data_IF_884327903412
#
_entry.id   IF_884327903412
#
_cell.length_a   1.000
_cell.length_b   1.000
_cell.length_c   1.000
_cell.angle_alpha   90.00
_cell.angle_beta   90.00
_cell.angle_gamma   90.00
#
_symmetry.space_group_name_H-M   'P 1'
#
loop_
_entity.id
_entity.type
_entity.pdbx_description
1 polymer ?
#
# COMPACT_ATOMS: atom_id res chain seq x y z
N UNK A 1 10.26 -19.20 -21.32
CA UNK A 1 11.02 -18.61 -20.21
C UNK A 1 10.52 -18.25 -19.39
N UNK A 2 9.75 -17.97 -18.86
CA UNK A 2 8.80 -17.67 -17.78
C UNK A 2 8.37 -18.72 -16.87
N UNK A 3 8.23 -19.71 -17.40
CA UNK A 3 7.33 -20.72 -16.94
C UNK A 3 9.16 -21.94 -16.25
N UNK A 4 10.04 -21.94 -17.25
CA UNK A 4 11.36 -22.21 -16.45
C UNK A 4 11.88 -21.50 -15.41
N UNK A 5 11.80 -20.04 -15.39
CA UNK A 5 11.95 -19.07 -14.30
C UNK A 5 11.06 -19.75 -13.09
N UNK A 6 9.77 -19.77 -13.20
CA UNK A 6 8.84 -20.73 -12.20
C UNK A 6 9.41 -22.01 -11.48
N UNK A 7 9.46 -22.57 -12.64
CA UNK A 7 9.78 -24.08 -12.04
C UNK A 7 11.16 -24.03 -11.07
N UNK A 8 12.05 -23.59 -11.66
CA UNK A 8 13.02 -22.99 -10.58
C UNK A 8 12.80 -22.81 -9.16
N UNK A 9 11.93 -21.69 -8.86
CA UNK A 9 11.38 -21.30 -7.61
C UNK A 9 10.76 -22.89 -7.04
N UNK A 10 9.93 -23.47 -7.81
CA UNK A 10 8.99 -24.94 -7.19
C UNK A 10 10.45 -25.09 -6.77
N UNK A 11 11.46 -25.85 -7.24
CA UNK A 11 12.50 -26.71 -6.27
C UNK A 11 13.31 -26.04 -5.82
N UNK A 12 13.35 -25.04 -5.28
CA UNK A 12 14.08 -24.64 -4.66
C UNK A 12 12.62 -24.62 -2.81
N UNK A 13 11.37 -24.85 -3.28
CA UNK A 13 10.87 -24.81 -1.90
C UNK A 13 11.28 -25.85 -0.93
N UNK A 14 11.26 -24.79 0.46
CA UNK A 14 11.28 -25.60 1.91
C UNK A 14 10.50 -24.69 2.67
N UNK A 15 10.33 -25.25 3.93
CA UNK A 15 9.76 -24.73 5.24
C UNK A 15 10.78 -23.53 5.39
N UNK A 16 12.22 -23.11 5.26
CA UNK A 16 12.37 -21.71 6.22
C UNK A 16 12.61 -20.66 4.80
N UNK A 17 12.57 -21.60 3.69
CA UNK A 17 12.98 -20.32 2.36
C UNK A 17 10.91 -19.60 2.26
N UNK A 18 9.96 -20.52 2.51
CA UNK A 18 8.64 -20.40 2.38
C UNK A 18 8.28 -19.21 3.87
N UNK A 19 8.85 -19.69 4.65
CA UNK A 19 8.69 -18.80 5.96
C UNK A 19 9.39 -16.92 5.70
N UNK A 20 10.13 -17.21 4.76
CA UNK A 20 11.14 -15.81 4.36
C UNK A 20 10.75 -15.26 3.45
N UNK A 21 9.74 -16.02 2.30
CA UNK A 21 9.52 -15.53 1.18
C UNK A 21 7.88 -14.92 1.59
N UNK A 22 7.12 -15.96 2.75
CA UNK A 22 6.00 -14.96 3.56
C UNK A 22 6.59 -13.64 4.51
N UNK A 23 7.44 -13.54 4.86
CA UNK A 23 7.99 -12.32 5.60
C UNK A 23 8.42 -11.15 4.72
N UNK A 24 9.09 -11.62 3.59
CA UNK A 24 9.14 -10.10 2.83
C UNK A 24 7.86 -9.78 1.51
N UNK A 25 6.99 -10.71 1.71
CA UNK A 25 5.62 -10.75 1.11
C UNK A 25 4.49 -9.88 1.53
N UNK A 26 4.60 -9.79 3.27
CA UNK A 26 4.20 -7.91 4.30
C UNK A 26 4.28 -7.32 3.60
N UNK A 27 5.59 -6.81 3.08
CA UNK A 27 6.11 -5.45 2.22
C UNK A 27 5.01 -5.42 1.44
N UNK A 28 4.14 -6.00 1.28
CA UNK A 28 3.17 -5.87 -0.01
C UNK A 28 1.55 -6.03 0.59
N UNK A 29 1.41 -6.05 1.31
CA UNK A 29 -0.01 -6.01 2.21
C UNK A 29 -0.07 -5.12 2.56
N UNK A 30 -1.69 -4.57 2.42
CA UNK A 30 -2.41 -3.26 2.34
C UNK A 30 -2.15 -2.98 3.64
N UNK A 31 -2.42 -3.73 4.66
CA UNK A 31 -3.21 -3.60 6.25
C UNK A 31 -1.95 -3.23 6.92
N UNK A 32 -0.36 -3.75 6.57
CA UNK A 32 0.67 -4.20 6.92
C UNK A 32 1.12 -2.14 6.42
N UNK A 33 1.19 -2.49 5.30
CA UNK A 33 1.47 -0.91 4.16
C UNK A 33 0.57 0.40 5.07
N UNK A 34 -0.02 0.37 5.59
CA UNK A 34 -1.34 0.99 6.14
C UNK A 34 -0.74 1.38 7.87
N UNK A 35 -0.26 0.35 8.24
CA UNK A 35 0.49 0.22 10.22
C UNK A 35 1.26 0.86 9.98
N UNK A 36 2.14 0.24 8.89
CA UNK A 36 3.83 1.33 8.70
C UNK A 36 3.72 3.19 8.27
N UNK A 37 2.85 2.78 7.97
CA UNK A 37 3.14 4.13 6.99
C UNK A 37 2.31 5.56 8.22
N UNK A 38 0.93 4.81 9.18
CA UNK A 38 0.76 5.62 9.99
C UNK A 38 1.71 5.89 10.95
N UNK A 39 2.48 4.55 11.71
CA UNK A 39 3.73 4.85 12.52
C UNK A 39 4.77 5.78 12.07
N UNK A 40 5.16 5.82 10.36
CA UNK A 40 5.75 6.94 10.24
C UNK A 40 5.37 8.40 10.14
N UNK A 41 3.54 8.01 10.02
CA UNK A 41 3.35 9.20 10.03
C UNK A 41 3.26 9.99 11.22
N UNK A 42 2.43 9.46 12.51
CA UNK A 42 2.12 9.91 13.81
C UNK A 42 3.91 10.12 14.65
N UNK A 43 4.66 9.24 14.61
CA UNK A 43 5.96 9.14 15.16
C UNK A 43 7.08 9.74 14.67
N UNK A 44 7.43 10.04 13.22
CA UNK A 44 8.49 9.96 12.64
C UNK A 44 8.75 11.73 11.97
N UNK A 45 7.83 11.46 10.76
CA UNK A 45 7.72 12.16 9.86
C UNK A 45 5.99 12.90 9.61
N UNK A 46 6.00 13.58 9.52
CA UNK A 46 4.12 13.83 9.32
C UNK A 46 4.16 14.23 7.75
N UNK A 47 5.65 14.44 7.25
CA UNK A 47 5.00 15.26 5.84
C UNK A 47 5.55 13.86 4.73
N UNK A 48 6.10 13.09 5.33
CA UNK A 48 6.80 11.82 4.51
C UNK A 48 5.90 10.84 4.72
N UNK A 49 5.55 10.87 6.03
CA UNK A 49 3.86 9.89 6.14
C UNK A 49 2.93 10.34 4.92
N UNK A 50 2.48 11.66 4.98
CA UNK A 50 1.63 11.65 3.61
C UNK A 50 1.91 11.58 2.47
N UNK A 51 3.27 11.61 2.31
CA UNK A 51 3.94 11.62 0.55
C UNK A 51 3.69 9.65 0.40
N UNK A 52 3.96 8.87 1.64
CA UNK A 52 3.83 7.91 1.64
C UNK A 52 2.20 6.94 1.30
N UNK A 53 1.85 7.97 1.79
CA UNK A 53 0.23 7.53 1.59
C UNK A 53 -0.09 7.92 0.60
N UNK A 54 0.00 9.10 -0.56
CA UNK A 54 -0.04 9.37 -1.95
C UNK A 54 0.65 8.21 -2.63
N UNK A 55 1.94 7.86 -2.75
CA UNK A 55 2.23 7.31 -3.59
C UNK A 55 1.98 5.96 -3.01
N UNK A 56 1.46 5.25 -2.05
CA UNK A 56 0.95 4.18 -2.13
C UNK A 56 -0.71 4.00 -2.79
N UNK A 57 -2.06 4.43 -2.62
CA UNK A 57 -2.47 4.86 -3.35
C UNK A 57 -2.84 5.01 -4.75
N UNK A 58 -2.54 5.83 -4.84
CA UNK A 58 -2.60 6.84 -6.59
C UNK A 58 -2.00 5.57 -7.23
N UNK A 59 -0.67 4.71 -6.69
CA UNK A 59 -0.39 4.15 -7.39
C UNK A 59 -0.83 2.76 -7.70
N UNK A 60 -1.82 2.13 -6.01
CA UNK A 60 -2.25 0.84 -6.64
C UNK A 60 -3.90 1.18 -7.41
N UNK A 61 -4.21 2.10 -7.54
CA UNK A 61 -5.45 3.02 -8.34
C UNK A 61 -4.80 2.25 -9.70
N UNK A 62 -4.27 3.12 -10.08
CA UNK A 62 -3.42 2.53 -11.36
C UNK A 62 -2.83 1.16 -11.55
N UNK A 63 -2.60 0.30 -10.39
CA UNK A 63 -2.30 -0.98 -10.45
C UNK A 63 -3.46 -1.87 -10.91
N UNK A 64 -4.63 -1.45 -10.49
CA UNK A 64 -6.14 -2.16 -10.03
C UNK A 64 -7.05 -1.82 -11.53
N UNK A 65 -6.58 -0.19 -11.82
CA UNK A 65 -6.83 -0.16 -13.27
C UNK A 65 -6.23 -1.29 -14.43
N UNK A 66 -4.98 -1.49 -14.20
CA UNK A 66 -4.16 -1.91 -15.19
C UNK A 66 -4.30 -3.77 -15.40
N UNK A 67 -5.05 -4.23 -13.90
CA UNK A 67 -5.13 -5.29 -13.46
C UNK A 67 -6.60 -5.91 -14.42
N UNK A 68 -7.78 -4.96 -14.54
CA UNK A 68 -8.70 -4.90 -15.31
C UNK A 68 -8.59 -5.09 -16.54
N UNK A 69 -7.69 -4.35 -17.33
CA UNK A 69 -7.09 -3.93 -18.59
C UNK A 69 -6.88 -5.37 -19.15
N UNK A 70 -5.52 -5.82 -18.31
CA UNK A 70 -4.58 -6.71 -19.14
C UNK A 70 -5.18 -8.57 -19.05
N UNK A 71 -6.01 -8.38 -17.43
CA UNK A 71 -6.90 -9.72 -17.00
C UNK A 71 -5.97 -11.24 -17.41
N UNK A 72 -4.93 -10.75 -16.95
CA UNK A 72 -3.95 -12.06 -17.12
C UNK A 72 -4.07 -13.30 -16.00
N UNK A 73 -4.18 -14.48 -16.18
CA UNK A 73 -4.40 -15.22 -15.62
C UNK A 73 -3.50 -15.55 -14.59
N UNK A 74 -2.93 -15.86 -13.58
CA UNK A 74 -2.20 -16.17 -12.69
C UNK A 74 -1.22 -17.41 -13.12
N UNK A 75 -0.16 -17.51 -12.69
CA UNK A 75 0.89 -18.80 -13.25
C UNK A 75 -0.08 -19.98 -12.53
N UNK A 76 -0.47 -20.02 -11.08
CA UNK A 76 -1.16 -21.39 -10.52
C UNK A 76 -2.90 -21.46 -11.25
N UNK A 77 -3.42 -20.50 -11.61
CA UNK A 77 -4.73 -20.13 -12.65
C UNK A 77 -4.62 -21.26 -13.76
N UNK A 78 -3.45 -20.95 -14.49
CA UNK A 78 -3.01 -21.69 -15.95
C UNK A 78 -2.08 -22.60 -16.02
N UNK A 79 -1.82 -23.36 -14.68
CA UNK A 79 -1.10 -24.13 -14.89
C UNK A 79 0.54 -24.70 -14.89
N UNK A 80 0.65 -23.02 -14.80
CA UNK A 80 2.16 -22.30 -15.44
C UNK A 80 2.86 -22.80 -14.18
N UNK A 81 2.49 -23.12 -12.92
CA UNK A 81 3.30 -23.40 -11.87
C UNK A 81 2.53 -23.33 -10.61
N UNK A 82 2.38 -24.50 -9.71
CA UNK A 82 1.85 -24.71 -8.32
C UNK A 82 1.73 -23.54 -7.41
N UNK A 83 1.18 -23.07 -6.22
CA UNK A 83 1.09 -21.65 -5.46
C UNK A 83 1.37 -22.49 -4.33
N UNK A 84 2.47 -21.92 -3.54
CA UNK A 84 2.34 -21.85 -2.31
C UNK A 84 1.13 -21.13 -1.15
N UNK A 85 0.51 -22.33 -0.56
CA UNK A 85 -1.14 -22.18 0.32
C UNK A 85 -0.76 -21.44 1.04
N UNK A 86 -0.56 -19.98 1.69
CA UNK A 86 -0.39 -18.87 3.03
C UNK A 86 -2.09 -18.92 3.35
N UNK A 87 -2.19 -18.74 4.38
CA UNK A 87 -3.66 -18.74 4.89
C UNK A 87 -3.42 -17.47 6.26
N UNK A 88 -3.17 -16.64 6.33
CA UNK A 88 -3.27 -16.23 7.57
C UNK A 88 -3.66 -14.97 8.10
N UNK A 89 -3.73 -14.05 9.03
CA UNK A 89 -4.33 -12.84 9.40
C UNK A 89 -3.63 -11.43 8.21
N UNK A 90 -2.69 -11.36 8.03
CA UNK A 90 -1.95 -11.16 7.72
C UNK A 90 -1.22 -11.02 6.03
N UNK A 91 -1.12 -12.47 5.88
CA UNK A 91 -1.01 -12.64 4.52
C UNK A 91 -1.78 -14.06 3.92
N UNK A 92 -1.81 -13.37 2.77
CA UNK A 92 -3.24 -14.30 2.08
C UNK A 92 -2.62 -14.87 1.47
N UNK A 93 -2.32 -15.85 0.45
CA UNK A 93 -1.99 -16.61 -0.98
C UNK A 93 -3.45 -17.15 -1.70
N UNK A 94 -4.41 -17.39 -0.64
CA UNK A 94 -5.80 -17.81 -0.98
C UNK A 94 -6.63 -17.00 -1.85
N UNK A 95 -6.70 -15.51 -1.22
CA UNK A 95 -7.34 -14.60 -1.52
C UNK A 95 -7.24 -13.65 -2.87
N UNK A 96 -6.41 -14.46 -3.51
CA UNK A 96 -5.69 -14.50 -4.63
C UNK A 96 -7.35 -14.34 -6.34
N UNK A 97 -7.25 -12.85 -6.83
CA UNK A 97 -8.57 -13.25 -8.11
C UNK A 97 -7.33 -13.97 -8.88
N UNK A 98 -7.81 -15.47 -9.77
CA UNK A 98 -7.13 -16.09 -10.60
C UNK A 98 -6.54 -15.50 -11.80
N UNK A 99 -7.70 -14.64 -12.36
CA UNK A 99 -7.28 -13.76 -13.77
C UNK A 99 -6.85 -12.17 -13.41
N UNK A 100 -6.29 -11.87 -12.53
CA UNK A 100 -5.65 -10.51 -11.90
C UNK A 100 -4.36 -10.76 -11.62
N UNK A 101 -3.18 -11.66 -12.89
CA UNK A 101 -1.73 -11.51 -12.40
C UNK A 101 -1.08 -10.17 -12.62
N UNK A 102 -1.28 -9.49 -14.10
CA UNK A 102 -0.26 -8.19 -14.19
C UNK A 102 -1.18 -7.06 -14.12
N UNK A 103 -0.47 -5.73 -13.08
CA UNK A 103 1.27 -6.31 -12.57
C UNK A 103 0.51 -6.41 -11.05
N UNK A 104 1.85 -6.90 -10.51
CA UNK A 104 2.18 -7.19 -9.29
C UNK A 104 1.78 -5.97 -7.96
N UNK A 105 0.87 -5.99 -7.68
CA UNK A 105 0.95 -5.35 -6.32
C UNK A 105 1.67 -5.16 -5.58
N UNK A 106 2.06 -5.90 -5.46
CA UNK A 106 3.47 -6.57 -3.86
C UNK A 106 4.65 -5.66 -4.24
N UNK A 107 4.82 -6.09 -5.53
CA UNK A 107 6.44 -5.40 -5.82
C UNK A 107 6.19 -3.99 -6.27
N UNK A 108 4.77 -3.74 -6.57
CA UNK A 108 4.33 -1.82 -6.73
C UNK A 108 4.45 -1.34 -5.04
N UNK A 109 4.06 -1.71 -4.33
CA UNK A 109 3.39 -1.35 -3.11
C UNK A 109 5.17 -0.84 -2.26
N UNK A 110 6.02 -2.37 -2.39
CA UNK A 110 7.08 -1.98 -1.93
C UNK A 110 7.97 -1.48 -2.64
N UNK A 111 8.15 -1.49 -3.92
CA UNK A 111 9.62 -0.31 -4.49
C UNK A 111 9.09 1.02 -4.53
N UNK A 112 7.77 1.41 -3.80
CA UNK A 112 7.11 2.23 -4.03
C UNK A 112 6.96 3.31 -2.55
N UNK A 113 7.62 2.07 -1.89
CA UNK A 113 7.75 2.72 -0.07
C UNK A 113 9.33 2.69 -0.21
N UNK A 114 10.02 1.93 -0.04
CA UNK A 114 11.28 1.61 -0.54
C UNK A 114 12.19 2.81 -1.28
N UNK A 115 11.88 3.04 -2.32
CA UNK A 115 12.43 4.41 -2.95
C UNK A 115 12.07 5.43 -2.64
N UNK A 116 10.88 5.61 -1.88
CA UNK A 116 10.04 7.11 -1.42
C UNK A 116 11.23 6.93 -0.31
N UNK A 117 11.75 5.99 0.66
CA UNK A 117 12.40 6.17 1.87
C UNK A 117 13.87 6.42 1.07
N UNK A 118 14.19 6.24 0.62
CA UNK A 118 15.45 6.29 -0.24
C UNK A 118 16.16 7.54 -0.59
N UNK A 119 14.83 8.07 -1.08
CA UNK A 119 14.58 9.90 -1.51
C UNK A 119 14.77 10.45 -0.51
N UNK A 120 13.77 9.98 0.84
CA UNK A 120 14.09 10.44 2.18
C UNK A 120 14.78 11.02 3.03
N UNK A 121 15.56 9.66 2.81
CA UNK A 121 16.78 9.52 3.76
C UNK A 121 18.12 10.28 3.20
N UNK A 122 18.44 9.96 1.21
CA UNK A 122 19.36 10.83 1.21
C UNK A 122 20.79 10.33 1.62
N UNK A 123 20.93 9.02 1.62
CA UNK A 123 22.22 8.26 2.09
C UNK A 123 22.38 7.20 1.11
N UNK A 124 23.66 7.05 0.84
CA UNK A 124 24.29 6.10 -0.43
C UNK A 124 23.64 4.64 -0.10
N UNK A 125 23.61 3.99 1.37
CA UNK A 125 23.39 2.76 1.36
C UNK A 125 21.45 2.77 1.51
N UNK A 126 20.69 3.84 1.59
CA UNK A 126 19.29 3.64 1.22
C UNK A 126 19.01 3.39 -0.30
N UNK A 127 19.64 3.65 -0.93
CA UNK A 127 20.03 3.50 -2.60
C UNK A 127 20.03 2.11 -2.89
N UNK A 128 21.27 1.39 -1.94
CA UNK A 128 21.47 0.08 -2.35
C UNK A 128 20.19 -0.98 -1.62
N UNK A 129 20.01 -0.15 -0.19
CA UNK A 129 19.01 -1.47 0.10
C UNK A 129 17.47 -1.00 -0.36
N UNK A 130 16.83 0.22 -1.22
CA UNK A 130 15.68 0.13 -1.74
C UNK A 130 15.82 -0.85 -3.18
N UNK A 131 16.38 -0.86 -3.64
CA UNK A 131 16.45 -2.18 -5.14
C UNK A 131 16.88 -3.62 -4.16
N UNK A 132 17.50 -3.56 -3.40
CA UNK A 132 17.71 -5.39 -2.61
C UNK A 132 16.03 -5.44 -2.49
N UNK A 133 15.85 -4.79 -1.07
CA UNK A 133 14.48 -5.20 -0.73
C UNK A 133 13.23 -5.07 -1.56
N UNK A 134 13.32 -4.14 -2.46
CA UNK A 134 12.25 -4.38 -4.24
C UNK A 134 12.16 -6.14 -4.44
N UNK A 135 13.47 -6.43 -5.19
CA UNK A 135 14.42 -7.86 -5.22
C UNK A 135 13.83 -8.68 -4.54
N UNK A 136 13.91 -8.84 -2.97
CA UNK A 136 13.61 -9.99 -2.31
C UNK A 136 11.95 -9.88 -2.32
N UNK A 137 11.08 -8.80 -2.23
CA UNK A 137 9.72 -9.12 -2.60
C UNK A 137 9.17 -9.44 -3.73
N UNK A 138 9.86 -8.90 -4.48
CA UNK A 138 9.52 -9.42 -6.11
C UNK A 138 10.27 -11.02 -6.32
N UNK A 139 11.14 -11.60 -5.93
CA UNK A 139 11.56 -12.93 -5.35
C UNK A 139 10.67 -13.87 -5.04
N UNK A 140 10.12 -13.51 -4.09
CA UNK A 140 9.26 -13.94 -2.65
C UNK A 140 7.74 -14.46 -3.73
N UNK A 141 7.54 -13.18 -4.86
CA UNK A 141 5.63 -13.50 -5.58
C UNK A 141 6.13 -14.77 -6.16
N UNK A 142 7.36 -14.84 -6.75
CA UNK A 142 8.43 -16.00 -8.05
C UNK A 142 7.69 -17.28 -7.21
N UNK A 143 8.32 -16.93 -6.00
CA UNK A 143 8.83 -18.33 -4.95
C UNK A 143 7.04 -18.86 -4.61
N UNK A 144 6.50 -17.74 -4.41
CA UNK A 144 4.80 -18.19 -4.07
C UNK A 144 3.92 -18.78 -5.06
N UNK A 145 4.52 -18.98 -6.27
CA UNK A 145 3.69 -19.47 -7.59
C UNK A 145 2.31 -18.04 -7.96
N UNK A 146 3.06 -16.94 -7.94
CA UNK A 146 1.43 -15.87 -8.03
C UNK A 146 1.53 -14.84 -8.59
N UNK A 147 2.54 -14.55 -9.08
CA UNK A 147 3.24 -14.06 -10.19
C UNK A 147 4.32 -14.28 -11.59
N UNK A 148 4.11 -13.66 -12.42
CA UNK A 148 5.38 -13.88 -13.41
C UNK A 148 6.44 -13.16 -13.41
N UNK A 149 7.72 -13.12 -13.64
CA UNK A 149 8.47 -12.38 -13.77
C UNK A 149 8.44 -10.92 -14.54
N UNK A 150 7.61 -10.93 -15.43
CA UNK A 150 7.45 -9.98 -16.12
C UNK A 150 5.82 -8.53 -15.65
N UNK A 151 5.14 -9.50 -14.56
CA UNK A 151 4.18 -8.58 -13.27
C UNK A 151 5.11 -8.00 -12.32
N UNK A 152 5.93 -8.60 -11.79
CA UNK A 152 6.70 -7.79 -10.11
C UNK A 152 7.26 -7.02 -11.18
N UNK A 153 8.42 -7.42 -12.23
CA UNK A 153 9.48 -5.85 -12.70
C UNK A 153 8.25 -4.99 -13.27
N UNK A 154 7.24 -5.21 -14.09
CA UNK A 154 5.91 -3.99 -13.96
C UNK A 154 5.58 -3.53 -13.13
N UNK A 155 5.29 -4.37 -11.96
CA UNK A 155 4.68 -3.79 -10.70
C UNK A 155 5.96 -2.77 -9.99
N UNK A 156 7.27 -2.98 -10.04
CA UNK A 156 8.24 -2.52 -9.26
C UNK A 156 8.70 -1.19 -9.62
N UNK A 157 8.38 -1.36 -11.27
CA UNK A 157 8.36 0.26 -12.30
C UNK A 157 7.51 1.15 -11.96
N UNK A 158 6.20 0.62 -11.69
CA UNK A 158 5.04 1.38 -11.50
C UNK A 158 5.46 1.91 -10.03
N UNK A 159 5.98 1.67 -9.31
CA UNK A 159 6.10 1.87 -7.81
C UNK A 159 7.73 2.56 -7.70
N UNK A 160 8.66 2.61 -8.49
CA UNK A 160 9.36 3.37 -8.69
C UNK A 160 9.20 4.71 -9.34
N UNK A 161 7.80 4.63 -10.75
CA UNK A 161 7.66 5.71 -11.13
C UNK A 161 7.17 6.66 -10.40
N UNK A 162 5.87 6.44 -9.41
CA UNK A 162 5.11 7.06 -8.64
C UNK A 162 5.96 7.53 -7.46
N UNK A 163 6.77 6.67 -6.50
CA UNK A 163 7.71 7.46 -5.76
C UNK A 163 8.38 8.49 -6.09
N UNK A 164 8.91 8.62 -7.94
CA UNK A 164 9.49 9.49 -8.37
C UNK A 164 8.32 10.85 -8.77
N UNK A 165 7.21 10.59 -8.95
CA UNK A 165 6.86 11.39 -9.45
C UNK A 165 6.20 12.71 -7.99
N UNK A 166 6.07 11.68 -6.90
CA UNK A 166 5.66 12.59 -6.05
C UNK A 166 6.99 13.01 -5.15
N UNK A 167 8.01 12.39 -5.56
CA UNK A 167 9.11 13.18 -5.24
C UNK A 167 9.47 14.60 -5.89
N UNK A 168 8.79 14.75 -6.80
CA UNK A 168 8.82 16.11 -7.90
C UNK A 168 8.00 16.76 -7.21
N UNK A 169 7.03 16.40 -7.17
CA UNK A 169 5.24 16.42 -6.64
C UNK A 169 5.99 17.91 -5.29
N UNK A 170 6.22 16.95 -4.44
CA UNK A 170 6.82 17.50 -3.13
C UNK A 170 8.04 18.54 -3.26
N UNK A 171 9.32 18.22 -4.26
CA UNK A 171 9.84 19.12 -4.32
C UNK A 171 9.70 20.61 -4.92
N UNK A 172 9.19 20.35 -5.81
CA UNK A 172 8.93 21.50 -7.65
C UNK A 172 7.67 22.08 -7.11
N UNK A 173 6.82 21.53 -6.58
CA UNK A 173 5.42 21.91 -6.81
C UNK A 173 4.63 21.78 -5.22
N UNK A 174 5.34 22.26 -4.06
CA UNK A 174 4.78 21.71 -2.57
C UNK A 174 3.45 22.51 -2.33
N UNK A 175 3.02 23.48 -3.09
CA UNK A 175 1.64 24.43 -2.89
C UNK A 175 0.95 23.93 -3.56
N UNK A 176 0.96 22.74 -5.17
CA UNK A 176 0.34 22.06 -5.72
C UNK A 176 0.06 20.40 -5.41
N UNK A 177 0.78 20.32 -4.54
CA UNK A 177 0.52 18.44 -3.99
C UNK A 177 -1.30 18.44 -3.46
N UNK A 178 -1.71 19.11 -3.00
CA UNK A 178 -2.80 18.89 -2.78
C UNK A 178 -3.74 18.72 -4.09
N UNK A 179 -3.10 20.27 -5.08
CA UNK A 179 -4.42 19.90 -6.28
C UNK A 179 -4.06 18.30 -7.05
N UNK A 180 -2.72 17.87 -7.36
CA UNK A 180 -2.80 16.67 -7.40
C UNK A 180 -2.92 15.70 -6.94
N UNK A 181 -2.78 15.37 -5.51
CA UNK A 181 -4.04 14.69 -4.94
C UNK A 181 -5.36 14.67 -4.89
N UNK A 182 -6.02 15.97 -5.36
CA UNK A 182 -7.58 15.82 -5.93
C UNK A 182 -7.26 15.36 -7.31
N UNK A 183 -6.52 15.52 -8.08
CA UNK A 183 -6.72 14.60 -9.36
C UNK A 183 -6.84 13.67 -9.35
N UNK A 184 -5.41 12.76 -8.93
CA UNK A 184 -5.79 11.36 -8.36
C UNK A 184 -6.83 10.75 -8.00
N UNK A 185 -7.33 11.76 -6.94
CA UNK A 185 -8.53 11.09 -5.98
C UNK A 185 -9.98 11.09 -6.73
N UNK A 186 -9.71 12.02 -8.10
CA UNK A 186 -11.13 12.30 -8.87
C UNK A 186 -10.81 11.49 -9.84
N UNK A 187 -9.54 11.16 -10.58
CA UNK A 187 -8.74 9.54 -11.20
C UNK A 187 -9.20 8.36 -10.92
N UNK A 188 -9.25 8.11 -9.67
CA UNK A 188 -9.63 7.08 -9.27
C UNK A 188 -11.23 6.50 -8.93
N UNK A 189 -11.90 7.70 -8.80
CA UNK A 189 -12.77 7.56 -8.45
C UNK A 189 -13.88 7.36 -9.85
N UNK A 190 -13.49 8.38 -11.30
CA UNK A 190 -13.86 7.72 -13.00
C UNK A 190 -13.37 6.58 -12.83
N UNK A 191 -12.57 5.89 -12.71
CA UNK A 191 -11.79 4.61 -13.03
C UNK A 191 -13.13 3.58 -11.79
N UNK A 192 -13.21 3.89 -10.79
CA UNK A 192 -14.01 3.08 -10.13
C UNK A 192 -15.67 2.72 -11.05
N UNK A 193 -16.21 4.31 -11.35
CA UNK A 193 -17.11 4.28 -12.15
C UNK A 193 -17.36 3.58 -13.52
N UNK A 194 -16.24 3.62 -14.23
CA UNK A 194 -16.19 3.21 -15.60
C UNK A 194 -16.26 1.36 -15.50
N UNK A 195 -15.17 1.31 -14.29
CA UNK A 195 -14.87 -0.74 -14.08
C UNK A 195 -15.49 -0.94 -12.56
N UNK A 196 -16.55 -0.80 -11.97
CA UNK A 196 -16.92 -1.17 -10.63
C UNK A 196 -16.33 -2.58 -10.60
N UNK A 197 -15.45 -2.30 -9.40
CA UNK A 197 -14.79 -3.82 -8.77
C UNK A 197 -14.29 -3.03 -7.26
N UNK A 198 -14.28 -4.22 -6.47
CA UNK A 198 -14.23 -4.25 -5.08
C UNK A 198 -12.88 -4.03 -4.92
N UNK A 199 -11.63 -3.80 -5.76
CA UNK A 199 -10.29 -3.65 -5.18
C UNK A 199 -10.27 -1.81 -5.78
N UNK A 200 -10.67 -1.86 -7.20
CA UNK A 200 -11.29 -0.08 -6.82
C UNK A 200 -11.36 0.32 -6.55
N UNK A 201 -12.66 0.22 -5.98
CA UNK A 201 -13.67 0.79 -4.79
C UNK A 201 -12.52 0.63 -3.44
N UNK A 202 -12.48 -0.34 -2.86
CA UNK A 202 -11.02 -0.19 -2.03
C UNK A 202 -9.95 1.14 -1.94
N UNK A 203 -9.65 1.15 -3.22
CA UNK A 203 -8.32 1.87 -3.11
C UNK A 203 -8.41 3.14 -3.89
N UNK A 204 -9.82 3.80 -4.15
CA UNK A 204 -10.58 5.00 -4.61
C UNK A 204 -10.71 5.30 -3.49
N UNK A 205 -11.40 4.64 -2.53
CA UNK A 205 -11.58 4.63 -1.12
C UNK A 205 -10.86 5.84 -0.39
N UNK A 206 -9.63 5.14 -0.16
CA UNK A 206 -8.25 5.46 0.19
C UNK A 206 -7.60 6.60 0.18
N UNK A 207 -7.68 6.60 -1.96
CA UNK A 207 -7.03 7.63 -2.60
C UNK A 207 -7.79 9.22 -2.08
N UNK A 208 -9.29 8.91 -2.31
CA UNK A 208 -10.46 10.05 -1.94
C UNK A 208 -9.96 10.27 -0.22
N UNK A 209 -10.07 9.36 0.88
CA UNK A 209 -9.29 9.96 2.07
C UNK A 209 -8.21 10.64 2.41
N UNK A 210 -7.16 9.78 1.73
CA UNK A 210 -5.86 10.84 1.68
C UNK A 210 -5.72 12.41 1.24
N UNK A 211 -6.64 12.67 -0.38
CA UNK A 211 -7.00 13.49 -0.71
C UNK A 211 -7.53 14.53 0.24
N UNK A 212 -8.87 14.08 0.80
CA UNK A 212 -9.22 15.17 1.69
C UNK A 212 -9.19 15.18 3.36
N UNK A 213 -8.68 14.32 4.12
CA UNK A 213 -7.86 14.32 4.91
C UNK A 213 -6.66 15.19 4.88
N UNK A 214 -5.95 15.25 4.61
CA UNK A 214 -4.54 15.58 4.31
C UNK A 214 -4.56 17.37 4.33
N UNK A 215 -5.43 18.15 3.71
CA UNK A 215 -5.59 18.92 3.58
C UNK A 215 -6.13 19.42 4.96
N UNK A 216 -7.47 18.84 5.29
CA UNK A 216 -8.73 19.14 6.01
C UNK A 216 -7.40 19.16 7.29
N UNK A 217 -5.80 18.31 7.95
CA UNK A 217 -5.50 17.83 8.89
C UNK A 217 -4.27 19.28 8.87
N UNK A 218 -3.61 19.55 7.84
CA UNK A 218 -3.01 20.48 7.85
C UNK A 218 -3.80 21.74 8.03
N UNK A 219 -4.73 22.36 7.88
CA UNK A 219 -5.68 23.63 7.65
C UNK A 219 -5.50 23.70 9.31
N UNK A 220 -6.54 22.48 9.78
CA UNK A 220 -7.34 22.83 10.88
C UNK A 220 -6.58 22.38 12.36
N UNK A 221 -6.61 21.37 12.12
CA UNK A 221 -5.42 20.09 13.20
C UNK A 221 -4.04 20.62 13.62
N UNK A 222 -3.75 21.00 12.22
CA UNK A 222 -2.16 21.16 12.49
C UNK A 222 -1.13 20.16 13.69
N UNK A 223 -1.70 18.66 13.53
CA UNK A 223 -0.71 17.92 14.13
C UNK A 223 0.87 17.89 13.87
N UNK A 224 1.40 18.04 14.88
CA UNK A 224 3.23 18.38 14.63
C UNK A 224 3.92 16.66 15.52
N UNK A 225 4.82 16.21 14.91
CA UNK A 225 5.13 14.88 15.88
C UNK A 225 6.51 15.68 16.59
N UNK A 226 5.83 15.76 18.10
CA UNK A 226 6.54 16.08 19.14
C UNK A 226 7.53 14.92 19.65
N UNK A 227 8.67 15.53 20.25
CA UNK A 227 9.80 14.34 20.97
C UNK A 227 9.37 13.67 22.11
N UNK A 228 9.65 12.44 22.41
CA UNK A 228 9.76 11.73 23.66
C UNK A 228 9.07 10.22 23.41
N UNK A 229 9.51 9.42 23.88
CA UNK A 229 9.34 8.32 23.74
C UNK A 229 7.29 7.86 24.67
N UNK A 230 7.47 8.38 26.10
CA UNK A 230 6.01 7.78 25.97
C UNK A 230 4.86 8.52 25.20
N UNK A 231 5.22 9.84 24.81
CA UNK A 231 4.28 10.45 24.18
C UNK A 231 4.15 9.72 22.73
N UNK A 232 5.11 9.34 21.66
CA UNK A 232 5.58 8.28 20.91
C UNK A 232 4.69 6.46 20.69
N UNK A 233 4.57 6.42 22.04
CA UNK A 233 3.85 4.98 22.60
C UNK A 233 2.20 5.31 22.69
N UNK A 234 1.99 6.43 23.44
CA UNK A 234 0.13 6.89 23.65
C UNK A 234 0.05 7.22 22.09
N UNK A 235 0.84 7.64 21.52
CA UNK A 235 -0.04 7.70 20.13
C UNK A 235 -0.05 6.66 19.30
N UNK A 236 0.48 5.39 19.66
CA UNK A 236 0.51 4.22 19.00
C UNK A 236 -0.66 3.68 19.93
N UNK A 237 -1.08 3.95 20.95
CA UNK A 237 -2.24 3.28 21.29
C UNK A 237 -3.28 3.88 21.08
N UNK A 238 -3.52 5.26 21.04
CA UNK A 238 -4.70 6.30 21.06
C UNK A 238 -4.66 5.92 19.08
N UNK A 239 -3.95 6.20 18.77
CA UNK A 239 -4.29 6.03 17.02
C UNK A 239 -4.63 4.53 16.48
N UNK A 240 -4.16 3.24 16.81
CA UNK A 240 -4.40 1.72 16.56
C UNK A 240 -5.90 2.01 17.03
N UNK A 241 -5.98 2.33 18.48
CA UNK A 241 -7.08 2.27 19.27
C UNK A 241 -8.56 2.95 18.30
N UNK A 242 -8.00 4.28 17.49
CA UNK A 242 -8.78 5.00 16.84
C UNK A 242 -8.97 4.80 15.42
N UNK A 243 -8.32 3.99 14.90
CA UNK A 243 -8.34 3.11 13.54
C UNK A 243 -9.39 1.49 13.67
N UNK A 244 -8.97 1.12 15.49
CA UNK A 244 -9.53 -0.25 15.45
C UNK A 244 -11.29 0.11 16.25
N UNK A 245 -11.64 0.37 16.23
CA UNK A 245 -12.84 1.41 16.49
C UNK A 245 -13.54 1.31 15.27
N UNK A 246 -12.89 2.13 14.25
CA UNK A 246 -13.55 2.19 13.28
C UNK A 246 -13.75 0.91 12.51
N UNK A 247 -12.52 -0.01 12.16
CA UNK A 247 -12.85 -1.47 12.23
C UNK A 247 -14.00 -2.45 12.98
N UNK A 248 -13.80 -2.27 13.86
CA UNK A 248 -15.13 -2.47 14.73
C UNK A 248 -16.57 -2.27 14.54
N UNK A 249 -17.07 -0.83 14.87
CA UNK A 249 -18.12 -0.35 14.07
C UNK A 249 -18.49 -1.36 12.99
N UNK A 250 -17.19 -1.17 11.73
CA UNK A 250 -17.57 -1.57 10.17
C UNK A 250 -18.21 -2.96 10.19
N UNK A 251 -17.15 -4.16 11.60
CA UNK A 251 -17.39 -5.35 11.16
C UNK A 251 -18.97 -5.71 11.07
N UNK A 252 -19.65 -5.55 11.96
CA UNK A 252 -21.43 -5.61 11.88
C UNK A 252 -21.92 -5.41 10.79
N UNK A 253 -21.74 -5.10 9.41
CA UNK A 253 -21.71 -4.39 8.20
C UNK A 253 -21.75 -5.34 7.14
N UNK A 254 -22.50 -5.31 6.25
CA UNK A 254 -22.51 -6.14 5.12
C UNK A 254 -21.43 -5.65 3.92
N UNK A 255 -20.28 -5.75 4.18
CA UNK A 255 -19.11 -5.81 3.26
C UNK A 255 -19.14 -6.54 1.68
N UNK A 256 -20.01 -6.92 1.04
CA UNK A 256 -20.00 -7.46 0.40
C UNK A 256 -20.44 -6.25 -1.08
N UNK A 257 -21.26 -5.73 -0.79
CA UNK A 257 -21.69 -4.20 -1.60
C UNK A 257 -20.39 -3.23 -1.54
N UNK A 258 -20.42 -2.75 -3.16
CA UNK A 258 -19.23 -1.77 -3.38
C UNK A 258 -19.17 -0.92 -2.36
N UNK A 259 -20.43 -0.08 -2.49
CA UNK A 259 -20.26 1.16 -1.61
C UNK A 259 -19.78 1.64 -0.30
N UNK A 260 -20.72 0.48 0.51
CA UNK A 260 -20.04 0.16 1.48
C UNK A 260 -18.69 -0.62 1.70
N UNK A 261 -18.47 -1.20 1.06
CA UNK A 261 -16.41 -1.24 1.09
C UNK A 261 -15.72 0.08 0.82
N UNK A 262 -16.46 0.72 -0.19
CA UNK A 262 -15.73 2.12 -0.25
C UNK A 262 -15.65 2.89 0.94
N UNK A 263 -17.22 3.23 1.73
CA UNK A 263 -16.91 4.06 2.85
C UNK A 263 -16.02 3.07 3.72
N UNK A 264 -16.26 2.43 4.16
CA UNK A 264 -15.16 1.46 5.21
C UNK A 264 -13.59 2.40 5.35
N UNK A 265 -13.67 2.38 3.94
CA UNK A 265 -11.78 2.03 3.61
C UNK A 265 -11.68 3.36 3.36
N UNK A 266 -12.67 4.67 2.85
CA UNK A 266 -12.62 5.78 2.75
C UNK A 266 -12.23 6.19 5.04
N UNK A 267 -13.42 6.08 5.41
CA UNK A 267 -13.35 6.33 6.87
C UNK A 267 -11.71 5.35 7.83
N UNK A 268 -11.59 4.27 7.20
CA UNK A 268 -10.56 3.71 8.16
C UNK A 268 -8.93 4.75 8.36
N UNK A 269 -9.21 4.95 6.28
CA UNK A 269 -7.83 5.87 5.85
C UNK A 269 -8.06 7.75 6.51
N UNK A 270 -9.33 8.04 6.47
CA UNK A 270 -9.73 9.40 6.94
C UNK A 270 -9.33 9.35 8.30
N UNK A 271 -9.48 8.57 9.44
CA UNK A 271 -9.86 7.97 10.49
C UNK A 271 -8.03 7.83 11.17
N UNK A 272 -7.29 7.27 10.69
CA UNK A 272 -5.83 8.00 10.86
C UNK A 272 -5.14 8.65 10.28
N UNK A 273 -5.42 9.49 9.53
CA UNK A 273 -5.05 10.51 8.69
C UNK A 273 -5.48 12.03 9.24
N UNK A 274 -6.53 11.87 9.36
CA UNK A 274 -7.21 13.29 10.25
C UNK A 274 -8.16 13.21 11.87
N UNK A 275 -8.68 11.92 12.28
CA UNK A 275 -9.12 11.27 13.07
C UNK A 275 -8.05 11.29 14.62
N UNK A 276 -7.05 10.29 14.29
CA UNK A 276 -6.18 10.11 15.52
C UNK A 276 -4.92 11.92 15.36
N UNK A 277 -4.44 12.48 14.47
CA UNK A 277 -3.97 13.59 14.75
C UNK A 277 -4.84 14.12 15.42
N UNK A 278 -6.30 14.60 15.38
CA UNK A 278 -6.96 15.30 16.21
C UNK A 278 -7.06 15.07 17.81
N UNK A 279 -6.78 13.79 18.12
CA UNK A 279 -7.13 13.52 18.81
C UNK A 279 -5.70 13.38 20.03
N UNK A 280 -4.60 13.14 19.05
CA UNK A 280 -3.30 13.50 19.83
C UNK A 280 -3.03 14.68 20.13
N UNK A 281 -3.58 16.24 19.46
CA UNK A 281 -3.20 17.54 19.28
C UNK A 281 -4.85 17.76 21.10
N UNK A 282 -5.23 17.32 20.68
CA UNK A 282 -6.44 17.55 22.13
C UNK A 282 -5.59 16.63 23.59
N UNK A 283 -5.70 15.68 23.22
CA UNK A 283 -4.23 15.10 24.42
C UNK A 283 -3.30 15.34 24.58
N UNK A 284 -2.65 16.25 23.83
CA UNK A 284 -1.55 16.68 23.92
C UNK A 284 -0.24 15.73 24.39
N UNK A 285 -0.29 14.40 23.09
CA UNK A 285 1.11 13.28 22.83
C UNK A 285 1.52 13.61 21.71
#
# INVERSE_FOLDING_TARGET
MEQTILRFFENLRSPALTFFAGAFSLFGETLVLVALISVVYWLVDKQFGERLVLVSFSSMSANAFLKGVVARPRPYASGAATRVEIDTPFLSTMNLEPDMSFPSGHSQMSAGLFFSAAFRLKKGWAWILAPVLTLLVMLSRLYLGVHYPTDVLAGAALGVAFACIWEIVYRKFPKQKTVFAAAFAVLSLVLLLLEPNKQLAELSACMCAAAAAIPLENKFVRFEVKKGLKRKLLRLLVGFACVGAVFGIFALLPWEYLWLKWLKYFLLIFAAALLAPFLFVKLKI
#
